data_IF_952376976963
#
_entry.id   IF_952376976963
#
_cell.length_a   1.000
_cell.length_b   1.000
_cell.length_c   1.000
_cell.angle_alpha   90.00
_cell.angle_beta   90.00
_cell.angle_gamma   90.00
#
_symmetry.space_group_name_H-M   'P 1'
#
loop_
_entity.id
_entity.type
_entity.pdbx_description
1 polymer ?
#
# COMPACT_ATOMS: atom_id res chain seq x y z
N UNK A 1 13.09 -25.32 -8.77
CA UNK A 1 12.42 -24.25 -7.96
C UNK A 1 11.55 -23.95 -8.20
N UNK A 2 11.01 -23.42 -9.56
CA UNK A 2 9.94 -22.68 -10.32
C UNK A 2 8.41 -22.92 -9.74
N UNK A 3 8.05 -23.78 -9.59
CA UNK A 3 6.70 -24.57 -9.04
C UNK A 3 6.24 -23.97 -7.60
N UNK A 4 7.36 -24.11 -6.62
CA UNK A 4 7.20 -24.74 -4.97
C UNK A 4 6.89 -22.80 -4.90
N UNK A 5 8.02 -21.94 -5.21
CA UNK A 5 8.10 -20.49 -5.35
C UNK A 5 6.66 -19.98 -5.74
N UNK A 6 6.20 -20.39 -6.89
CA UNK A 6 4.92 -19.38 -6.97
C UNK A 6 3.44 -19.89 -6.41
N UNK A 7 3.60 -21.09 -6.02
CA UNK A 7 2.49 -21.49 -4.92
C UNK A 7 2.83 -21.15 -3.71
N UNK A 8 4.22 -20.44 -3.16
CA UNK A 8 3.93 -19.44 -2.00
C UNK A 8 3.78 -18.08 -2.62
N UNK A 9 3.91 -17.76 -3.03
CA UNK A 9 3.11 -15.84 -3.95
C UNK A 9 2.16 -16.27 -4.01
N UNK A 10 1.39 -16.86 -4.97
CA UNK A 10 -0.20 -17.04 -4.41
C UNK A 10 -0.46 -17.18 -3.06
N UNK A 11 -0.08 -18.51 -2.15
CA UNK A 11 -0.70 -18.06 -1.19
C UNK A 11 -0.36 -16.80 -0.12
N UNK A 12 0.65 -16.39 -0.43
CA UNK A 12 0.37 -14.94 0.22
C UNK A 12 -0.34 -13.98 -0.08
N UNK A 13 -0.28 -14.29 -1.60
CA UNK A 13 -1.87 -13.30 -2.16
C UNK A 13 -2.74 -13.27 -1.39
N UNK A 14 -3.36 -14.83 -1.42
CA UNK A 14 -4.57 -15.00 -0.52
C UNK A 14 -4.49 -15.00 0.83
N UNK A 15 -3.24 -14.55 1.52
CA UNK A 15 -3.49 -14.74 3.50
C UNK A 15 -3.27 -12.90 3.05
N UNK A 16 -2.66 -12.44 1.95
CA UNK A 16 -2.76 -10.82 2.35
C UNK A 16 -4.66 -10.77 1.93
N UNK A 17 -5.26 -10.91 0.87
CA UNK A 17 -6.42 -10.97 1.19
C UNK A 17 -7.63 -11.10 2.33
N UNK A 18 -7.34 -12.15 2.76
CA UNK A 18 -7.62 -12.72 4.25
C UNK A 18 -7.69 -11.79 5.11
N UNK A 19 -6.13 -11.29 5.19
CA UNK A 19 -6.28 -10.44 6.22
C UNK A 19 -6.62 -9.31 6.25
N UNK A 20 -7.06 -8.49 4.89
CA UNK A 20 -7.54 -6.84 4.61
C UNK A 20 -9.14 -7.19 4.89
N UNK A 21 -9.56 -8.60 4.42
CA UNK A 21 -11.22 -8.52 5.48
C UNK A 21 -10.90 -8.25 6.60
N UNK A 22 -10.23 -9.35 7.69
CA UNK A 22 -9.92 -9.07 9.51
C UNK A 22 -9.99 -7.87 9.21
N UNK A 23 -8.59 -6.89 8.62
CA UNK A 23 -8.21 -5.68 9.02
C UNK A 23 -9.93 -4.86 8.71
N UNK A 24 -10.17 -4.94 7.78
CA UNK A 24 -11.57 -4.25 7.57
C UNK A 24 -12.86 -4.67 8.77
N UNK A 25 -12.93 -5.25 9.56
CA UNK A 25 -13.97 -5.69 10.08
C UNK A 25 -13.53 -5.07 11.36
N UNK A 26 -12.31 -5.56 11.68
CA UNK A 26 -11.95 -4.42 12.95
C UNK A 26 -12.06 -3.71 12.75
N UNK A 27 -11.47 -2.79 11.67
CA UNK A 27 -11.45 -0.93 11.14
C UNK A 27 -12.99 -0.27 11.17
N UNK A 28 -13.57 -1.59 11.26
CA UNK A 28 -15.12 -0.81 11.22
C UNK A 28 -15.50 -0.84 13.04
N UNK A 29 -15.13 -1.13 13.72
CA UNK A 29 -15.75 -1.59 15.05
C UNK A 29 -14.54 -0.85 16.42
N UNK A 30 -13.04 -0.90 15.51
CA UNK A 30 -11.88 -0.42 16.37
C UNK A 30 -11.41 0.66 16.03
N UNK A 31 -11.05 1.63 16.24
CA UNK A 31 -10.26 2.93 16.29
C UNK A 31 -8.51 2.44 15.51
N UNK A 32 -8.42 3.45 14.67
CA UNK A 32 -6.83 3.08 14.18
C UNK A 32 -5.65 3.10 14.83
N UNK A 33 -4.88 2.12 15.18
CA UNK A 33 -4.05 2.14 15.87
C UNK A 33 -3.29 3.17 16.31
N UNK A 34 -2.78 3.96 15.48
CA UNK A 34 -1.69 4.89 14.92
C UNK A 34 -2.45 6.50 14.67
N UNK A 35 -1.56 7.37 14.75
CA UNK A 35 -2.03 9.04 13.75
C UNK A 35 -2.86 9.55 15.04
N UNK A 36 -4.61 9.89 15.06
CA UNK A 36 -5.07 10.73 15.94
C UNK A 36 -5.63 9.91 16.92
N UNK A 37 -6.19 8.65 16.78
CA UNK A 37 -6.51 7.53 17.53
C UNK A 37 -5.31 6.46 18.57
N UNK A 38 -3.66 7.22 18.09
CA UNK A 38 -2.59 6.07 18.86
C UNK A 38 -3.10 6.18 20.07
N UNK A 39 -3.58 7.39 20.48
CA UNK A 39 -3.26 7.57 22.20
C UNK A 39 -4.44 6.31 22.97
N UNK A 40 -5.62 5.88 22.53
CA UNK A 40 -6.34 4.84 22.70
C UNK A 40 -6.06 3.64 23.16
N UNK A 41 -4.55 3.29 22.32
CA UNK A 41 -4.00 2.37 22.35
C UNK A 41 -2.60 1.83 23.13
N UNK A 42 -2.70 0.74 24.24
CA UNK A 42 -1.60 0.71 25.24
C UNK A 42 -0.49 0.07 24.56
N UNK A 43 0.45 -0.14 25.58
CA UNK A 43 1.83 -0.56 24.99
C UNK A 43 2.92 -0.01 24.74
N UNK A 44 4.12 0.15 24.32
CA UNK A 44 5.29 0.89 24.33
C UNK A 44 5.09 1.48 22.80
N UNK A 45 5.95 2.26 22.58
CA UNK A 45 5.60 3.35 21.83
C UNK A 45 7.47 3.72 21.00
N UNK A 46 6.95 4.12 19.68
CA UNK A 46 7.82 4.34 19.06
C UNK A 46 7.74 5.84 18.57
N UNK A 47 8.79 6.94 18.46
CA UNK A 47 8.30 8.15 17.56
C UNK A 47 8.19 8.00 16.01
N UNK A 48 6.82 8.41 15.60
CA UNK A 48 6.44 8.49 14.61
C UNK A 48 7.10 8.38 13.43
N UNK A 49 8.20 9.38 13.60
CA UNK A 49 9.32 9.19 12.14
C UNK A 49 9.99 8.25 12.06
N UNK A 50 10.40 7.48 13.12
CA UNK A 50 11.27 6.66 13.08
C UNK A 50 10.09 5.47 12.43
N UNK A 51 8.80 5.05 13.35
CA UNK A 51 8.12 4.26 13.07
C UNK A 51 7.96 3.96 11.41
N UNK A 52 7.91 5.21 10.74
CA UNK A 52 7.38 5.34 9.50
C UNK A 52 8.47 5.01 8.56
N UNK A 53 9.42 5.56 9.12
CA UNK A 53 10.62 5.56 8.38
C UNK A 53 10.94 3.68 8.49
N UNK A 54 11.03 3.19 9.58
CA UNK A 54 11.57 2.16 9.97
C UNK A 54 10.46 0.96 9.20
N UNK A 55 8.95 0.83 9.19
CA UNK A 55 7.60 0.04 8.77
C UNK A 55 8.33 -0.38 7.56
N UNK A 56 8.50 0.92 6.78
CA UNK A 56 8.16 0.94 5.29
C UNK A 56 9.04 0.52 4.06
N UNK A 57 11.07 0.48 5.00
CA UNK A 57 11.74 0.08 4.38
C UNK A 57 11.99 -1.35 3.71
N UNK A 58 11.60 -2.81 4.47
CA UNK A 58 11.60 -3.56 3.64
C UNK A 58 10.99 -3.77 2.35
N UNK A 59 10.04 -2.83 1.94
CA UNK A 59 9.22 -2.82 0.70
C UNK A 59 9.83 -1.66 -0.39
N UNK A 60 10.97 -0.94 0.57
CA UNK A 60 12.42 -0.40 -0.26
C UNK A 60 13.32 -1.32 -0.74
N UNK A 61 13.77 -2.27 0.20
CA UNK A 61 15.04 -3.15 0.45
C UNK A 61 14.85 -4.65 -0.95
N UNK A 62 13.68 -5.30 -0.81
CA UNK A 62 13.94 -6.14 -1.84
C UNK A 62 13.85 -6.10 -3.36
N UNK A 63 12.99 -4.78 -3.31
CA UNK A 63 13.53 -4.38 -5.36
C UNK A 63 15.00 -3.54 -5.32
N UNK A 64 15.33 -3.14 -4.50
CA UNK A 64 16.63 -2.53 -4.47
C UNK A 64 17.68 -4.31 -4.53
N UNK A 65 17.39 -5.21 -3.44
CA UNK A 65 18.26 -6.32 -3.39
C UNK A 65 18.10 -7.00 -4.44
N UNK A 66 17.00 -6.80 -5.34
CA UNK A 66 16.82 -7.87 -6.11
C UNK A 66 17.47 -7.23 -7.67
N UNK A 67 17.16 -6.10 -7.68
CA UNK A 67 18.23 -5.20 -8.50
C UNK A 67 20.15 -5.81 -8.53
N UNK A 68 20.28 -5.88 -7.33
CA UNK A 68 21.90 -6.06 -6.85
C UNK A 68 22.13 -7.75 -7.16
N UNK A 69 21.00 -9.01 -7.20
CA UNK A 69 21.08 -9.82 -7.36
C UNK A 69 21.44 -10.23 -8.85
N UNK A 70 22.48 -11.56 -9.03
CA UNK A 70 23.08 -11.91 -10.69
C UNK A 70 21.51 -12.80 -11.35
N UNK A 71 21.16 -11.83 -12.49
CA UNK A 71 19.98 -12.06 -13.39
C UNK A 71 18.67 -12.19 -12.74
N UNK A 72 18.07 -12.12 -12.10
CA UNK A 72 16.74 -11.33 -12.59
C UNK A 72 16.18 -11.88 -13.95
N UNK A 73 15.34 -12.73 -14.35
CA UNK A 73 15.19 -13.48 -16.05
C UNK A 73 14.19 -12.62 -16.60
N UNK A 74 13.33 -11.75 -15.96
CA UNK A 74 12.62 -10.98 -16.51
C UNK A 74 12.62 -9.39 -16.49
N UNK A 75 14.26 -8.90 -15.89
CA UNK A 75 14.44 -7.33 -15.98
C UNK A 75 14.74 -7.29 -17.09
N UNK A 76 14.94 -7.85 -18.04
CA UNK A 76 15.55 -7.64 -19.41
C UNK A 76 14.50 -6.76 -20.46
N UNK A 77 13.35 -7.68 -19.63
CA UNK A 77 11.94 -6.75 -20.60
C UNK A 77 11.60 -5.57 -19.95
N UNK A 78 11.38 -4.46 -20.79
CA UNK A 78 10.89 -3.24 -20.16
C UNK A 78 9.66 -2.81 -19.39
N UNK A 79 8.45 -3.89 -19.96
CA UNK A 79 7.39 -3.95 -18.80
C UNK A 79 7.83 -3.81 -17.55
N UNK A 80 8.46 -4.83 -17.09
CA UNK A 80 8.47 -5.00 -15.89
C UNK A 80 9.41 -4.47 -15.05
N UNK A 81 10.28 -3.52 -15.77
CA UNK A 81 11.55 -2.94 -15.37
C UNK A 81 10.92 -1.30 -15.38
N UNK A 82 9.73 -0.93 -16.13
CA UNK A 82 8.70 0.07 -15.58
C UNK A 82 7.99 0.00 -14.66
N UNK A 83 7.17 -0.90 -14.62
CA UNK A 83 6.49 -1.49 -13.15
C UNK A 83 7.58 -1.20 -11.78
N UNK A 84 8.66 -2.58 -11.66
CA UNK A 84 9.52 -2.10 -10.71
C UNK A 84 9.65 -1.06 -10.33
N UNK A 85 10.49 0.26 -11.22
CA UNK A 85 10.81 1.30 -11.23
C UNK A 85 9.35 2.27 -10.39
N UNK A 86 8.53 2.34 -11.24
CA UNK A 86 7.14 2.60 -10.12
C UNK A 86 7.00 2.31 -8.81
N UNK A 87 7.24 0.75 -8.72
CA UNK A 87 7.21 0.64 -7.26
C UNK A 87 8.06 0.90 -6.14
N UNK A 88 9.42 1.41 -6.63
CA UNK A 88 10.58 1.62 -6.41
C UNK A 88 10.60 3.48 -5.83
N UNK A 89 9.84 3.85 -6.79
CA UNK A 89 9.52 5.38 -6.78
C UNK A 89 8.54 5.88 -5.79
N UNK A 90 8.17 5.08 -5.33
CA UNK A 90 6.59 4.81 -4.48
C UNK A 90 7.60 4.76 -3.28
N UNK A 91 8.26 4.22 -2.92
CA UNK A 91 9.12 3.66 -2.08
C UNK A 91 9.75 4.00 -1.03
N UNK A 92 10.70 4.72 -2.24
CA UNK A 92 11.76 5.48 -1.91
C UNK A 92 10.81 7.19 -1.06
N UNK A 93 10.32 7.88 -1.82
CA UNK A 93 9.24 8.56 -1.52
C UNK A 93 8.61 8.43 -0.20
N UNK A 94 8.16 6.92 0.14
CA UNK A 94 7.17 7.15 1.42
C UNK A 94 8.14 6.37 2.36
N UNK A 95 9.74 5.82 2.10
CA UNK A 95 10.47 5.20 3.31
C UNK A 95 11.67 6.51 3.76
N UNK A 96 11.67 7.20 2.64
CA UNK A 96 13.03 7.66 2.81
C UNK A 96 12.80 9.85 2.55
N UNK A 97 11.51 10.10 2.43
CA UNK A 97 11.51 11.50 2.06
C UNK A 97 9.84 11.50 3.08
N UNK A 98 8.97 10.70 2.92
CA UNK A 98 7.63 10.83 3.67
C UNK A 98 7.81 11.16 5.55
N UNK A 99 9.16 10.48 5.78
CA UNK A 99 8.60 10.29 7.62
C UNK A 99 9.41 11.92 7.85
N UNK A 100 10.48 12.16 7.32
CA UNK A 100 10.92 13.33 7.74
C UNK A 100 10.18 14.57 6.91
N UNK A 101 9.02 14.43 6.49
CA UNK A 101 7.92 15.39 6.05
C UNK A 101 6.69 15.65 7.24
N UNK A 102 7.03 14.27 8.12
CA UNK A 102 5.83 14.74 9.03
C UNK A 102 6.24 15.82 10.18
N UNK A 103 4.83 16.43 10.35
CA UNK A 103 4.39 17.59 11.28
C UNK A 103 3.60 17.00 12.64
N UNK A 104 4.45 16.75 13.31
CA UNK A 104 3.57 16.79 14.46
C UNK A 104 3.02 15.05 15.09
N UNK A 105 3.80 14.16 14.60
CA UNK A 105 2.61 12.50 15.26
C UNK A 105 2.73 12.47 15.98
N UNK A 106 1.70 11.87 16.90
CA UNK A 106 1.75 11.06 18.00
C UNK A 106 2.77 9.85 17.62
N UNK A 107 3.17 9.25 18.94
CA UNK A 107 3.89 8.38 18.62
C UNK A 107 3.31 6.87 18.28
N UNK A 108 3.35 6.02 17.43
CA UNK A 108 2.97 5.21 17.15
C UNK A 108 3.07 4.04 18.26
N UNK A 109 1.79 2.71 18.47
CA UNK A 109 2.25 1.76 18.87
C UNK A 109 3.34 0.48 18.39
N UNK A 110 4.77 0.10 19.03
CA UNK A 110 5.24 -0.49 18.51
C UNK A 110 4.96 -1.70 18.24
N UNK A 111 3.85 -2.39 18.32
CA UNK A 111 3.20 -3.50 17.90
C UNK A 111 2.30 -3.37 16.65
N UNK A 112 2.05 -2.03 16.28
CA UNK A 112 1.57 -1.39 14.85
C UNK A 112 2.50 -1.32 13.98
N UNK A 113 4.40 -0.72 14.25
CA UNK A 113 5.39 -0.78 13.41
C UNK A 113 5.67 -1.78 13.25
N UNK A 114 5.60 -3.01 13.93
CA UNK A 114 6.41 -4.33 13.60
C UNK A 114 5.32 -5.07 13.35
N UNK A 115 4.23 -5.51 12.74
CA UNK A 115 2.99 -5.58 11.87
C UNK A 115 3.18 -4.95 10.36
N UNK A 116 3.28 -3.59 10.55
CA UNK A 116 3.48 -2.72 9.18
C UNK A 116 4.68 -3.54 9.01
N UNK A 117 6.29 -3.39 9.26
CA UNK A 117 6.98 -3.93 9.10
C UNK A 117 7.33 -5.37 8.27
N UNK A 118 6.80 -6.40 9.13
CA UNK A 118 6.80 -7.18 8.59
C UNK A 118 5.32 -7.55 7.33
N UNK A 119 4.40 -6.84 7.34
CA UNK A 119 3.54 -6.57 5.73
C UNK A 119 4.37 -6.44 4.96
N UNK A 120 5.11 -5.06 5.14
CA UNK A 120 5.72 -4.81 4.00
C UNK A 120 7.15 -5.52 3.62
N UNK A 121 7.86 -6.24 4.54
CA UNK A 121 8.48 -7.41 4.31
C UNK A 121 8.09 -8.80 2.84
N UNK A 122 6.76 -8.88 3.90
CA UNK A 122 6.20 -10.08 2.37
C UNK A 122 5.88 -9.24 1.25
N UNK A 123 4.83 -8.13 1.12
CA UNK A 123 4.45 -7.43 -0.03
C UNK A 123 5.82 -6.94 -0.32
N UNK A 124 7.17 -6.61 0.10
CA UNK A 124 8.07 -6.35 -0.82
C UNK A 124 8.92 -7.93 -2.08
N UNK A 125 8.82 -8.64 -0.67
CA UNK A 125 8.81 -9.96 -1.33
C UNK A 125 8.27 -10.62 -2.71
N UNK A 126 6.67 -9.89 -2.13
CA UNK A 126 6.01 -10.58 -2.98
C UNK A 126 5.65 -9.94 -4.45
N UNK A 127 5.83 -8.80 -4.40
CA UNK A 127 5.88 -7.82 -5.55
C UNK A 127 6.87 -7.88 -6.63
N UNK A 128 8.42 -7.42 -5.33
CA UNK A 128 9.63 -7.41 -6.10
C UNK A 128 9.54 -8.96 -6.70
N UNK A 129 9.43 -10.35 -6.04
CA UNK A 129 9.93 -11.59 -6.64
C UNK A 129 9.20 -11.76 -7.98
N UNK A 130 7.75 -11.50 -8.46
CA UNK A 130 6.76 -11.80 -8.68
C UNK A 130 7.25 -11.23 -10.55
N UNK A 131 7.10 -9.39 -10.30
CA UNK A 131 7.63 -8.84 -11.09
C UNK A 131 8.87 -9.32 -11.94
N UNK A 132 9.91 -9.59 -11.33
CA UNK A 132 11.28 -10.29 -11.66
C UNK A 132 11.58 -11.48 -12.38
N UNK A 133 10.80 -11.91 -12.05
CA UNK A 133 11.06 -14.06 -12.50
C UNK A 133 9.56 -14.52 -12.95
N UNK A 134 8.52 -13.93 -12.28
CA UNK A 134 7.12 -14.90 -13.07
C UNK A 134 5.92 -13.87 -13.94
N UNK A 135 6.31 -12.37 -13.85
CA UNK A 135 5.17 -11.95 -14.85
C UNK A 135 5.97 -12.07 -16.13
N UNK A 136 4.91 -11.90 -17.15
CA UNK A 136 5.06 -12.51 -18.61
C UNK A 136 4.16 -11.25 -19.41
N UNK A 137 4.85 -10.03 -20.31
CA UNK A 137 3.98 -8.83 -20.47
C UNK A 137 4.17 -9.11 -22.00
N UNK A 138 3.49 -8.81 -23.09
CA UNK A 138 3.33 -8.55 -24.24
C UNK A 138 4.11 -7.12 -24.41
N UNK A 139 4.66 -7.37 -25.91
CA UNK A 139 5.72 -5.86 -26.30
C UNK A 139 4.98 -4.57 -26.48
N UNK A 140 3.32 -5.10 -26.62
CA UNK A 140 1.95 -3.86 -26.85
C UNK A 140 1.18 -3.47 -25.61
N UNK A 141 2.31 -3.86 -24.41
CA UNK A 141 1.54 -3.89 -22.77
C UNK A 141 0.56 -2.35 -22.99
N UNK A 142 1.66 -1.22 -22.96
CA UNK A 142 0.99 -0.23 -22.74
C UNK A 142 -0.23 0.51 -23.90
N UNK A 143 -0.64 -0.15 -24.59
CA UNK A 143 -2.10 -0.61 -25.41
C UNK A 143 -2.84 -1.53 -24.87
N UNK A 144 -2.35 -2.10 -24.54
CA UNK A 144 -3.32 -2.73 -23.57
C UNK A 144 -4.48 -2.28 -22.73
N UNK A 145 -5.81 -2.54 -22.51
CA UNK A 145 -6.98 -2.27 -21.67
C UNK A 145 -6.24 -2.20 -20.46
N UNK A 146 -5.60 -2.98 -20.00
CA UNK A 146 -5.33 -2.87 -18.60
C UNK A 146 -4.33 -2.36 -18.02
N UNK A 147 -3.29 -1.46 -18.71
CA UNK A 147 -2.65 -0.32 -18.69
C UNK A 147 -3.37 1.02 -18.63
N UNK A 148 -4.24 1.04 -19.75
CA UNK A 148 -4.98 2.23 -20.29
C UNK A 148 -5.73 2.82 -19.32
N UNK A 149 -6.22 1.64 -18.18
CA UNK A 149 -7.46 1.62 -16.98
C UNK A 149 -7.06 2.47 -15.94
N UNK A 150 -5.21 2.22 -16.29
CA UNK A 150 -4.47 2.80 -14.68
C UNK A 150 -4.52 3.98 -14.43
N UNK A 151 -4.85 5.09 -15.20
CA UNK A 151 -4.15 6.07 -14.83
C UNK A 151 -5.21 7.04 -14.43
N UNK A 152 -5.61 7.39 -13.31
CA UNK A 152 -6.72 8.58 -13.13
C UNK A 152 -6.09 9.49 -11.63
N UNK A 153 -5.84 10.77 -11.96
CA UNK A 153 -5.92 11.32 -10.59
C UNK A 153 -6.87 12.26 -11.01
N UNK A 154 -7.85 13.04 -9.96
CA UNK A 154 -8.10 14.37 -9.44
C UNK A 154 -9.25 14.03 -8.54
N UNK A 155 -9.58 14.71 -7.33
CA UNK A 155 -10.54 15.18 -6.50
C UNK A 155 -11.22 14.85 -5.80
N UNK A 156 -10.31 15.27 -4.29
CA UNK A 156 -11.23 14.79 -2.64
C UNK A 156 -10.71 15.37 -1.52
N UNK A 157 -11.33 15.36 -0.74
CA UNK A 157 -10.96 15.42 0.71
C UNK A 157 -10.29 14.64 1.62
N UNK A 158 -9.97 13.38 1.09
CA UNK A 158 -9.25 12.60 1.53
C UNK A 158 -7.78 11.99 0.31
N UNK A 159 -7.27 13.17 0.06
CA UNK A 159 -6.75 13.16 -1.39
C UNK A 159 -5.47 11.80 -1.31
N UNK A 160 -5.11 11.86 -0.20
CA UNK A 160 -3.58 10.72 0.26
C UNK A 160 -4.26 9.44 -0.50
N UNK A 161 -5.42 9.12 0.73
CA UNK A 161 -6.07 7.67 0.92
C UNK A 161 -6.47 7.05 -0.62
N UNK A 162 -8.00 7.84 -1.22
CA UNK A 162 -7.73 7.59 -2.07
C UNK A 162 -6.53 7.86 -3.59
N UNK A 163 -5.56 8.95 -3.43
CA UNK A 163 -4.56 8.79 -4.23
C UNK A 163 -3.85 7.47 -3.82
N UNK A 164 -3.57 6.64 -2.84
CA UNK A 164 -2.53 5.45 -2.76
C UNK A 164 -4.03 4.37 -2.55
N UNK A 165 -5.36 4.34 -2.79
CA UNK A 165 -6.41 3.06 -3.20
C UNK A 165 -5.76 3.49 -4.81
N UNK A 166 -5.94 4.47 -5.71
CA UNK A 166 -6.17 4.62 -7.33
C UNK A 166 -4.70 4.53 -7.86
N UNK A 167 -3.81 4.41 -7.02
CA UNK A 167 -2.24 4.23 -7.00
C UNK A 167 -2.33 3.06 -7.35
N UNK A 168 -2.59 1.60 -6.29
CA UNK A 168 -2.42 0.32 -5.98
C UNK A 168 -3.41 -0.19 -7.29
N UNK A 169 -4.73 0.37 -7.53
CA UNK A 169 -5.62 -0.39 -8.37
C UNK A 169 -5.18 -0.29 -9.52
N UNK A 170 -4.72 1.00 -10.11
CA UNK A 170 -3.52 1.01 -11.44
C UNK A 170 -2.51 0.69 -11.39
N UNK A 171 -1.74 -0.17 -10.50
CA UNK A 171 -0.34 -0.80 -10.74
C UNK A 171 -0.83 -2.15 -10.41
N UNK A 172 -2.34 -2.61 -9.99
CA UNK A 172 -2.78 -4.16 -9.87
C UNK A 172 -3.30 -4.31 -11.94
N UNK A 173 -3.93 -3.39 -11.72
CA UNK A 173 -4.38 -3.46 -13.58
C UNK A 173 -3.41 -3.31 -14.61
N UNK A 174 -2.11 -2.39 -14.23
CA UNK A 174 -1.10 -2.17 -14.88
C UNK A 174 -0.59 -3.66 -15.15
N UNK A 175 0.10 -4.05 -14.12
CA UNK A 175 0.70 -5.45 -13.59
C UNK A 175 -0.31 -6.75 -14.26
N UNK A 176 -1.91 -6.58 -14.08
CA UNK A 176 -2.18 -7.97 -14.34
C UNK A 176 -2.07 -8.99 -13.38
N UNK A 177 -1.53 -8.98 -12.01
CA UNK A 177 -1.16 -9.78 -11.31
C UNK A 177 -2.46 -10.36 -10.15
N UNK A 178 -2.38 -11.90 -9.88
CA UNK A 178 -2.80 -12.20 -8.88
C UNK A 178 -2.14 -10.93 -7.40
N UNK A 179 -1.03 -11.19 -7.29
CA UNK A 179 0.21 -10.27 -6.44
C UNK A 179 -0.57 -8.41 -6.10
N UNK A 180 -0.54 -8.53 -7.15
CA UNK A 180 -0.81 -7.03 -7.40
C UNK A 180 -2.61 -6.59 -7.01
N UNK A 181 -3.02 -7.32 -7.23
CA UNK A 181 -4.53 -7.48 -7.27
C UNK A 181 -5.08 -7.18 -5.86
N UNK A 182 -4.15 -8.24 -5.18
CA UNK A 182 -4.21 -8.77 -3.66
C UNK A 182 -3.75 -7.61 -2.89
N UNK A 183 -2.45 -6.39 -3.01
CA UNK A 183 -2.44 -5.69 -2.43
C UNK A 183 -3.66 -4.74 -2.82
N UNK A 184 -3.84 -4.46 -3.74
CA UNK A 184 -4.71 -3.63 -4.16
C UNK A 184 -5.86 -3.28 -3.43
N UNK A 185 -6.43 -4.67 -3.11
CA UNK A 185 -7.71 -5.12 -2.42
C UNK A 185 -7.36 -5.36 -1.07
N UNK A 186 -6.51 -5.12 -0.56
CA UNK A 186 -5.88 -5.04 1.48
C UNK A 186 -5.88 -3.63 1.04
N UNK A 187 -4.84 -2.84 0.15
CA UNK A 187 -5.42 -1.46 0.45
C UNK A 187 -6.42 -0.65 0.60
N UNK A 188 -7.66 -1.06 -0.55
CA UNK A 188 -8.62 -0.96 -0.13
C UNK A 188 -9.55 -1.24 0.49
N UNK A 189 -9.39 -1.91 1.24
CA UNK A 189 -9.67 -2.47 2.51
C UNK A 189 -9.86 -2.18 3.89
N UNK A 190 -8.23 -1.93 3.80
CA UNK A 190 -8.05 -1.25 5.41
C UNK A 190 -7.68 0.61 5.41
N UNK A 191 -8.09 1.15 3.63
CA UNK A 191 -7.79 2.48 3.81
C UNK A 191 -9.28 3.21 3.80
N UNK A 192 -10.56 2.17 3.34
CA UNK A 192 -11.83 2.55 3.57
C UNK A 192 -12.26 3.01 4.55
N UNK A 193 -12.65 1.95 5.98
CA UNK A 193 -13.11 2.40 6.98
C UNK A 193 -12.07 3.10 7.73
N UNK A 194 -10.91 3.41 7.29
CA UNK A 194 -9.69 4.65 7.93
C UNK A 194 -10.32 5.90 7.78
N UNK A 195 -10.51 6.01 6.31
CA UNK A 195 -11.05 7.13 6.15
C UNK A 195 -12.47 7.89 6.36
N UNK A 196 -13.26 6.74 6.54
CA UNK A 196 -14.48 6.82 7.41
C UNK A 196 -14.44 7.25 8.92
N UNK A 197 -13.53 6.67 9.16
CA UNK A 197 -12.94 7.17 10.74
C UNK A 197 -13.22 8.87 10.69
N UNK A 198 -11.72 8.64 9.77
CA UNK A 198 -11.22 10.35 9.72
C UNK A 198 -12.37 11.10 9.52
N UNK A 199 -13.27 10.87 8.70
CA UNK A 199 -14.36 12.16 8.32
C UNK A 199 -15.22 12.17 9.30
N UNK A 200 -15.72 11.00 10.05
CA UNK A 200 -16.58 11.49 11.06
C UNK A 200 -15.39 11.94 12.45
N UNK A 201 -14.76 11.59 12.70
CA UNK A 201 -13.56 12.91 13.57
C UNK A 201 -13.71 13.96 13.29
N UNK A 202 -13.74 14.97 11.97
CA UNK A 202 -13.28 15.96 11.46
C UNK A 202 -14.77 16.80 11.30
N UNK A 203 -15.85 15.78 11.72
CA UNK A 203 -17.50 16.27 11.74
C UNK A 203 -17.88 16.50 13.09
N UNK A 204 -16.98 15.65 14.10
CA UNK A 204 -17.10 15.94 15.50
C UNK A 204 -16.43 16.57 16.37
N UNK A 205 -15.31 16.85 15.43
CA UNK A 205 -13.88 18.21 16.45
C UNK A 205 -14.65 19.36 15.94
N UNK A 206 -15.08 19.76 14.78
CA UNK A 206 -14.80 21.27 14.03
C UNK A 206 -16.39 21.39 13.27
N UNK A 207 -17.13 22.33 14.45
CA UNK A 207 -18.38 22.66 13.88
C UNK A 207 -18.82 23.29 12.70
N UNK A 208 -17.68 23.82 12.10
CA UNK A 208 -18.05 24.65 10.54
C UNK A 208 -17.35 23.90 9.68
N UNK A 209 -17.02 22.45 10.01
CA UNK A 209 -16.95 21.61 9.05
C UNK A 209 -17.86 21.23 7.56
N UNK A 210 -17.33 21.06 6.42
CA UNK A 210 -18.71 20.96 5.53
C UNK A 210 -19.35 20.10 5.40
N UNK A 211 -20.46 19.89 5.91
CA UNK A 211 -21.33 18.54 5.64
C UNK A 211 -21.56 17.37 4.66
N UNK A 212 -21.27 18.44 3.62
CA UNK A 212 -21.75 17.76 2.30
C UNK A 212 -20.31 17.25 1.93
N UNK A 213 -19.06 17.00 2.32
CA UNK A 213 -17.43 16.66 1.84
C UNK A 213 -18.22 14.17 2.02
N UNK A 214 -17.41 14.47 1.19
CA UNK A 214 -17.59 13.05 1.10
C UNK A 214 -16.38 12.01 1.65
N UNK A 215 -16.42 10.79 1.83
CA UNK A 215 -15.56 10.30 2.46
C UNK A 215 -13.83 9.69 1.73
N UNK A 216 -13.96 9.08 0.85
CA UNK A 216 -14.02 8.68 0.14
C UNK A 216 -13.90 8.46 -1.31
N UNK A 217 -15.05 8.68 -2.35
CA UNK A 217 -15.50 8.62 -3.87
C UNK A 217 -15.99 10.37 -3.81
N UNK A 218 -15.01 10.81 -4.62
CA UNK A 218 -15.73 11.79 -5.25
C UNK A 218 -17.67 11.76 -5.48
N UNK A 219 -18.74 12.65 -4.51
CA UNK A 219 -19.67 12.85 -5.31
C UNK A 219 -20.84 11.46 -4.91
N UNK A 220 -20.22 10.41 -4.61
CA UNK A 220 -20.81 9.12 -4.10
C UNK A 220 -20.87 8.85 -2.58
N UNK A 221 -19.51 8.66 -2.23
CA UNK A 221 -19.15 8.22 -0.88
C UNK A 221 -18.04 8.69 0.15
#
# INVERSE_FOLDING_TARGET
>A
MEPEELRLLDAFAYLMMLTGCVCFALLLRLSSPYGRYASQWPGPRVPARVAWALQELPALAWPLLECTCASPQRLDRLPNRVLLAMYLVHYVHRSLIFPFLIRGGKPMPLVTCVLAFLFCTCNGYLQTRYLSWYAVYAEDWVTQPCFLAGGLFEYITAANYLGEVVEWCGFALASCSLQSGAFALFTLTVLLPRAKQHHRWYLEKFEDYPKSRKILIPFLY
#
